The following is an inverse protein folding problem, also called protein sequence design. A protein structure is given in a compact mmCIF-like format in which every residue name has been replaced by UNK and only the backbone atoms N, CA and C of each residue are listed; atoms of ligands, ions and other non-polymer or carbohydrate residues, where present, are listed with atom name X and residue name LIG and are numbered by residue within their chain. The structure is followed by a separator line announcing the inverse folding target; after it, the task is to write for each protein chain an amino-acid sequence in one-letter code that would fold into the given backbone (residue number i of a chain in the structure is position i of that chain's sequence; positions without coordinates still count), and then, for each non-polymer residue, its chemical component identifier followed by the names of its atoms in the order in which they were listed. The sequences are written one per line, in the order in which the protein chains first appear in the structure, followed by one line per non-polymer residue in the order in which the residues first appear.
data_IF_744583632978
#
_entry.id   IF_744583632978
#
_cell.length_a   1.000
_cell.length_b   1.000
_cell.length_c   1.000
_cell.angle_alpha   90.00
_cell.angle_beta   90.00
_cell.angle_gamma   90.00
#
_symmetry.space_group_name_H-M   'P 1'
#
loop_
_entity.id
_entity.type
_entity.pdbx_description
1 polymer ?
#
# COMPACT_ATOMS: atom_id res chain seq x y z
N UNK A 1 24.02 -8.76 -12.87
CA UNK A 1 22.38 -8.91 -12.70
C UNK A 1 21.96 -9.82 -11.83
N UNK A 2 21.99 -8.89 -10.40
CA UNK A 2 21.81 -9.16 -9.16
C UNK A 2 20.39 -9.87 -9.34
N UNK A 3 20.29 -11.27 -8.65
CA UNK A 3 19.22 -11.78 -8.45
C UNK A 3 19.28 -12.83 -7.04
N UNK A 4 18.75 -12.05 -5.86
CA UNK A 4 18.61 -12.73 -4.66
C UNK A 4 17.89 -13.85 -4.63
N UNK A 5 17.71 -14.62 -3.85
CA UNK A 5 16.31 -15.60 -3.45
C UNK A 5 15.36 -15.18 -2.76
N UNK A 6 15.75 -14.91 -1.39
CA UNK A 6 14.98 -14.55 -0.53
C UNK A 6 15.63 -13.34 0.42
N UNK A 7 15.12 -12.21 0.75
CA UNK A 7 16.17 -10.99 1.71
C UNK A 7 15.24 -10.65 2.73
N UNK A 8 15.63 -10.94 3.92
CA UNK A 8 15.53 -10.46 5.16
C UNK A 8 15.92 -9.40 6.20
N UNK A 9 15.80 -8.62 6.90
CA UNK A 9 16.50 -7.47 7.20
C UNK A 9 15.28 -7.87 8.86
N UNK A 10 15.87 -7.98 9.74
CA UNK A 10 15.46 -8.29 11.37
C UNK A 10 15.56 -6.69 11.66
N UNK A 11 16.34 -5.71 11.89
CA UNK A 11 16.70 -4.49 13.09
C UNK A 11 17.88 -3.66 12.15
N UNK A 12 17.10 -2.46 11.95
CA UNK A 12 17.62 -1.26 11.26
C UNK A 12 17.71 -0.41 12.79
N UNK A 13 18.91 -0.23 12.18
CA UNK A 13 18.78 1.14 13.70
C UNK A 13 19.54 2.53 12.87
N UNK A 14 18.60 3.81 12.83
CA UNK A 14 19.22 5.04 12.09
C UNK A 14 18.12 4.65 10.80
N UNK A 15 18.47 5.80 9.97
CA UNK A 15 18.31 6.15 8.56
C UNK A 15 18.93 4.78 7.89
N UNK A 16 18.49 4.14 7.18
CA UNK A 16 18.76 2.82 6.62
C UNK A 16 17.85 3.09 4.85
N UNK A 17 18.86 2.97 3.74
CA UNK A 17 17.94 2.68 2.29
C UNK A 17 18.36 1.69 2.08
N UNK A 18 17.14 0.93 1.80
CA UNK A 18 17.48 -0.60 1.17
C UNK A 18 16.97 -1.18 -0.10
N UNK A 19 17.61 -1.43 -0.74
CA UNK A 19 17.13 -0.97 -1.94
C UNK A 19 17.23 -3.41 -2.48
N UNK A 20 16.21 -3.55 -3.06
CA UNK A 20 16.43 -4.71 -3.63
C UNK A 20 15.97 -4.66 -4.71
N UNK A 21 16.46 -5.50 -5.58
CA UNK A 21 16.52 -5.83 -7.32
C UNK A 21 16.35 -7.46 -7.36
N UNK A 22 15.09 -7.86 -8.04
CA UNK A 22 14.37 -9.18 -8.81
C UNK A 22 14.62 -10.38 -7.49
N UNK A 23 14.14 -10.03 -7.03
CA UNK A 23 13.59 -11.11 -5.35
C UNK A 23 12.83 -12.01 -5.40
N UNK A 24 13.07 -13.66 -5.05
CA UNK A 24 11.47 -14.35 -4.71
C UNK A 24 10.76 -13.79 -3.59
N UNK A 25 11.50 -13.45 -2.29
CA UNK A 25 10.67 -12.57 -1.09
C UNK A 25 11.62 -11.63 -0.72
N UNK A 26 10.69 -10.54 0.24
CA UNK A 26 11.93 -9.73 0.72
C UNK A 26 11.05 -9.69 2.33
N UNK A 27 11.91 -9.54 3.47
CA UNK A 27 10.89 -9.65 4.78
C UNK A 27 11.76 -8.24 5.53
N UNK A 28 11.15 -7.45 5.97
CA UNK A 28 11.94 -6.28 6.66
C UNK A 28 10.96 -6.39 8.13
N UNK A 29 11.56 -6.28 9.19
CA UNK A 29 11.18 -6.49 10.13
C UNK A 29 12.03 -5.23 11.24
N UNK A 30 11.29 -4.83 12.11
CA UNK A 30 11.49 -3.75 12.89
C UNK A 30 12.64 -2.87 12.33
N UNK A 31 12.71 -1.29 11.71
CA UNK A 31 13.38 -0.71 11.86
C UNK A 31 13.21 0.55 12.26
N UNK A 32 13.65 0.94 13.25
CA UNK A 32 13.62 1.96 14.08
C UNK A 32 14.48 3.01 13.69
N UNK A 33 14.07 3.91 12.89
CA UNK A 33 14.40 5.40 12.51
C UNK A 33 13.77 5.00 10.80
N UNK A 34 13.81 5.96 10.37
CA UNK A 34 13.21 6.65 9.00
C UNK A 34 13.99 5.18 7.77
N UNK A 35 13.35 4.37 7.39
CA UNK A 35 13.94 3.44 6.60
C UNK A 35 12.99 3.43 5.59
N UNK A 36 13.91 3.88 4.53
CA UNK A 36 13.14 4.02 2.99
C UNK A 36 13.57 2.73 2.31
N UNK A 37 12.33 1.54 1.65
CA UNK A 37 12.53 0.45 1.42
C UNK A 37 12.43 0.62 -0.31
N UNK A 38 13.24 0.10 -1.50
CA UNK A 38 13.05 0.30 -2.60
C UNK A 38 12.51 -1.34 -2.86
N UNK A 39 11.60 -2.16 -3.47
CA UNK A 39 11.82 -2.93 -4.14
C UNK A 39 11.41 -3.20 -5.04
N UNK A 40 11.93 -3.65 -6.25
CA UNK A 40 11.71 -3.92 -7.60
C UNK A 40 11.77 -5.28 -8.13
N UNK A 41 10.23 -5.54 -8.49
CA UNK A 41 10.31 -7.18 -9.09
C UNK A 41 10.54 -8.09 -8.04
N UNK A 42 9.62 -8.31 -6.74
CA UNK A 42 9.58 -9.11 -5.94
C UNK A 42 8.09 -10.21 -6.51
N UNK A 43 8.41 -11.65 -5.65
CA UNK A 43 7.57 -12.84 -5.50
C UNK A 43 6.26 -11.97 -4.55
N UNK A 44 6.95 -11.54 -3.33
CA UNK A 44 6.07 -11.30 -2.64
C UNK A 44 6.89 -10.36 -1.71
N UNK A 45 6.67 -9.46 -0.81
CA UNK A 45 7.09 -8.49 0.51
C UNK A 45 6.78 -8.49 1.51
N UNK A 46 7.30 -8.47 2.85
CA UNK A 46 6.64 -8.48 4.19
C UNK A 46 7.24 -7.47 4.73
N UNK A 47 6.43 -6.39 5.41
CA UNK A 47 7.05 -5.70 6.08
C UNK A 47 6.56 -5.00 7.36
N UNK A 48 7.29 -5.13 8.70
CA UNK A 48 7.07 -4.79 10.30
C UNK A 48 7.77 -3.12 10.54
N UNK A 49 6.90 -2.38 10.79
CA UNK A 49 7.49 -1.12 11.63
C UNK A 49 8.46 -0.56 10.64
N UNK A 50 8.34 0.15 9.23
CA UNK A 50 9.21 0.62 7.89
C UNK A 50 8.72 2.26 8.23
N UNK A 51 9.56 2.98 7.52
CA UNK A 51 9.46 4.74 6.98
C UNK A 51 8.45 4.60 6.09
N UNK A 52 9.35 5.14 5.15
CA UNK A 52 8.54 5.50 3.58
C UNK A 52 8.73 3.98 2.82
N UNK A 53 8.16 3.60 1.92
CA UNK A 53 8.42 2.14 0.95
C UNK A 53 7.83 2.28 -0.20
N UNK A 54 8.97 2.29 -0.95
CA UNK A 54 8.57 2.26 -2.72
C UNK A 54 8.20 0.93 -2.90
N UNK A 55 7.28 0.15 -3.76
CA UNK A 55 7.18 -0.64 -4.87
C UNK A 55 6.99 -0.49 -6.28
N UNK A 56 7.62 -1.87 -6.93
CA UNK A 56 7.38 -1.45 -8.63
C UNK A 56 7.50 -3.06 -8.71
N UNK A 57 6.38 -3.65 -9.06
CA UNK A 57 6.08 -4.59 -9.79
C UNK A 57 5.83 -6.03 -8.80
N UNK A 58 5.05 -5.92 -7.78
CA UNK A 58 5.28 -6.95 -6.53
C UNK A 58 4.21 -8.19 -6.76
N UNK A 59 4.28 -9.43 -6.41
CA UNK A 59 2.98 -10.43 -6.67
C UNK A 59 1.97 -10.14 -5.72
N UNK A 60 2.51 -10.40 -4.09
CA UNK A 60 2.02 -9.86 -3.03
C UNK A 60 2.91 -8.93 -2.15
N UNK A 61 1.86 -7.61 -1.30
CA UNK A 61 2.70 -7.03 -0.76
C UNK A 61 1.82 -7.02 0.59
N UNK A 62 2.58 -7.30 2.16
CA UNK A 62 1.78 -6.97 3.21
C UNK A 62 2.62 -6.20 4.01
N UNK A 63 1.76 -5.33 4.51
CA UNK A 63 2.81 -3.94 5.63
C UNK A 63 1.76 -3.39 6.79
N UNK A 64 2.48 -3.79 7.86
CA UNK A 64 2.05 -3.95 8.88
C UNK A 64 2.98 -2.19 9.44
N UNK A 65 1.96 -0.85 9.88
CA UNK A 65 2.67 0.20 10.92
C UNK A 65 4.45 0.71 9.92
N UNK A 66 3.60 1.86 9.06
CA UNK A 66 4.13 2.07 7.56
C UNK A 66 4.14 3.73 7.90
N UNK A 67 5.36 4.13 7.75
CA UNK A 67 4.80 5.82 7.24
C UNK A 67 4.01 5.75 6.10
N UNK A 68 5.15 6.10 4.62
CA UNK A 68 4.12 6.55 3.47
C UNK A 68 4.33 5.19 2.69
N UNK A 69 3.70 5.09 1.92
CA UNK A 69 3.73 3.17 1.02
C UNK A 69 3.07 4.29 -0.62
N UNK A 70 3.96 3.59 -1.91
CA UNK A 70 4.21 3.96 -2.82
C UNK A 70 4.13 2.86 -3.47
N UNK A 71 2.69 2.49 -4.04
CA UNK A 71 2.77 0.95 -5.06
C UNK A 71 2.35 1.05 -6.42
N UNK A 72 3.31 0.87 -7.63
CA UNK A 72 2.84 1.20 -8.67
C UNK A 72 2.60 -0.42 -9.38
N UNK A 73 2.61 -0.97 -9.05
CA UNK A 73 2.21 -2.30 -9.84
C UNK A 73 2.27 -3.53 -8.94
N UNK A 74 0.91 -4.14 -8.69
CA UNK A 74 1.45 -5.40 -7.53
C UNK A 74 0.01 -6.20 -7.81
N UNK A 75 0.19 -7.49 -7.80
CA UNK A 75 -1.21 -7.84 -7.15
C UNK A 75 -2.62 -7.52 -6.46
N UNK A 76 -2.00 -8.10 -4.92
CA UNK A 76 -2.50 -7.38 -3.93
C UNK A 76 -1.92 -7.10 -2.92
N UNK A 77 -2.68 -5.81 -2.34
CA UNK A 77 -1.82 -5.37 -0.98
C UNK A 77 -3.02 -4.88 -0.12
N UNK A 78 -2.13 -5.41 1.19
CA UNK A 78 -2.50 -5.74 2.34
C UNK A 78 -1.90 -4.48 2.68
N UNK A 79 -2.69 -3.44 4.09
CA UNK A 79 -2.11 -2.32 4.68
C UNK A 79 -2.27 -2.07 5.81
N UNK A 80 -2.20 -2.31 7.20
CA UNK A 80 -2.83 -2.16 8.35
C UNK A 80 -2.59 -0.88 9.00
N UNK A 81 -1.76 -0.35 8.92
CA UNK A 81 -1.36 1.13 9.77
C UNK A 81 -0.08 1.53 8.86
N UNK A 82 -1.16 2.85 8.39
CA UNK A 82 0.25 4.02 7.58
C UNK A 82 -0.22 5.09 7.81
N UNK A 83 0.67 6.03 7.84
CA UNK A 83 0.13 7.43 7.36
C UNK A 83 -0.44 7.85 5.89
N UNK A 84 0.19 7.59 4.74
CA UNK A 84 0.06 8.12 3.47
C UNK A 84 -0.11 6.89 2.43
N UNK A 85 -0.93 6.48 1.80
CA UNK A 85 -0.59 5.40 0.71
C UNK A 85 -1.37 5.93 -0.96
N UNK A 86 -0.19 5.34 -1.93
CA UNK A 86 -0.66 5.86 -3.48
C UNK A 86 -0.11 4.39 -3.95
N UNK A 87 -1.34 3.90 -4.54
CA UNK A 87 -1.99 3.14 -5.02
C UNK A 87 -1.93 3.04 -6.59
N UNK A 88 -1.23 2.69 -7.74
CA UNK A 88 -1.22 2.41 -8.91
C UNK A 88 -1.36 1.13 -8.79
N UNK A 89 -2.67 0.83 -10.21
CA UNK A 89 -2.83 -0.65 -10.37
C UNK A 89 -3.06 -2.02 -9.43
N UNK A 90 -3.18 -2.31 -8.52
CA UNK A 90 -3.69 -2.64 -7.48
C UNK A 90 -4.83 -3.35 -7.15
N UNK A 91 -5.17 -4.78 -6.47
CA UNK A 91 -6.50 -4.82 -5.32
C UNK A 91 -5.75 -4.19 -4.19
N UNK A 92 -6.66 -4.05 -3.26
CA UNK A 92 -6.16 -3.14 -2.15
C UNK A 92 -6.80 -3.15 -1.19
N UNK A 93 -6.75 -3.88 0.16
CA UNK A 93 -6.96 -3.47 1.68
C UNK A 93 -6.41 -2.60 2.44
N UNK A 94 -6.94 -1.73 3.09
CA UNK A 94 -6.43 -0.91 3.87
C UNK A 94 -7.16 -0.77 5.00
N UNK A 95 -6.60 -0.59 6.42
CA UNK A 95 -7.65 -0.83 7.59
C UNK A 95 -7.31 0.45 8.73
N UNK A 96 -6.53 1.00 8.49
CA UNK A 96 -6.21 2.51 8.98
C UNK A 96 -5.23 3.58 9.20
N UNK A 97 -5.64 4.64 8.09
CA UNK A 97 -4.68 5.49 7.62
C UNK A 97 -4.85 7.41 7.39
N UNK A 98 -4.23 7.58 7.05
CA UNK A 98 -4.29 9.36 7.18
C UNK A 98 -4.99 9.39 5.73
N UNK A 99 -4.38 9.91 4.26
CA UNK A 99 -4.78 9.80 3.09
C UNK A 99 -4.43 8.41 2.55
N UNK A 100 -5.54 8.24 1.65
CA UNK A 100 -5.17 6.96 0.51
C UNK A 100 -5.70 7.59 -0.74
N UNK A 101 -4.66 7.64 -2.18
CA UNK A 101 -5.06 7.89 -3.42
C UNK A 101 -4.76 6.45 -4.38
N UNK A 102 -5.76 6.31 -4.99
CA UNK A 102 -5.86 5.24 -6.17
C UNK A 102 -6.18 5.31 -7.37
N UNK A 103 -5.20 5.37 -8.51
CA UNK A 103 -5.57 5.99 -9.70
C UNK A 103 -5.91 4.95 -10.77
N UNK A 104 -6.23 3.18 -10.65
CA UNK A 104 -6.61 2.61 -10.87
C UNK A 104 -6.79 1.01 -10.69
N UNK A 105 -8.24 0.69 -10.42
CA UNK A 105 -8.27 -0.62 -9.31
C UNK A 105 -9.40 -0.85 -9.73
N UNK A 106 -9.09 -2.17 -10.92
CA UNK A 106 -10.05 -3.07 -11.43
C UNK A 106 -9.83 -4.09 -12.05
N UNK A 107 -8.65 -4.47 -12.50
CA UNK A 107 -8.55 -5.78 -12.41
C UNK A 107 -7.98 -7.46 -12.21
N UNK A 108 -7.84 -6.64 -10.80
CA UNK A 108 -6.86 -7.51 -9.63
C UNK A 108 -7.74 -8.07 -8.29
N UNK A 109 -8.84 -6.79 -8.09
CA UNK A 109 -9.51 -7.33 -6.75
C UNK A 109 -10.42 -6.14 -6.47
N UNK A 110 -11.45 -6.34 -5.55
CA UNK A 110 -12.08 -4.93 -4.81
C UNK A 110 -11.38 -4.29 -4.26
N UNK A 111 -11.67 -3.13 -3.76
CA UNK A 111 -11.06 -1.92 -2.74
C UNK A 111 -11.59 -2.00 -1.55
N UNK A 112 -11.35 -1.66 -0.19
CA UNK A 112 -11.73 -2.60 0.57
C UNK A 112 -10.87 -1.54 1.66
N UNK A 113 -12.00 -0.60 2.69
CA UNK A 113 -11.05 0.39 3.17
C UNK A 113 -11.66 0.56 4.79
N UNK A 114 -11.11 0.74 5.70
CA UNK A 114 -11.26 0.46 7.07
C UNK A 114 -10.96 1.93 7.66
N UNK A 115 -11.95 3.24 8.17
CA UNK A 115 -11.06 4.50 8.76
C UNK A 115 -10.59 4.97 8.21
N UNK A 116 -10.46 6.03 7.23
CA UNK A 116 -10.03 6.86 6.69
C UNK A 116 -9.74 8.12 7.31
N UNK A 117 -8.44 9.18 6.99
CA UNK A 117 -8.56 10.57 6.49
C UNK A 117 -9.12 11.02 5.45
N UNK A 118 -8.57 11.28 4.02
CA UNK A 118 -9.31 11.16 2.96
C UNK A 118 -9.18 10.35 1.62
N UNK A 119 -10.26 10.01 0.97
CA UNK A 119 -9.72 9.07 0.25
C UNK A 119 -10.03 10.08 -1.27
N UNK A 120 -8.80 9.70 -2.16
CA UNK A 120 -9.49 10.11 -3.35
C UNK A 120 -9.04 8.32 -4.32
N UNK A 121 -10.32 8.47 -5.61
CA UNK A 121 -10.18 6.80 -6.31
C UNK A 121 -10.09 7.36 -7.98
N UNK A 122 -10.05 6.66 -8.69
CA UNK A 122 -9.79 7.47 -10.18
C UNK A 122 -10.17 5.77 -10.97
N UNK A 123 -11.08 5.78 -11.91
CA UNK A 123 -11.25 4.21 -12.40
C UNK A 123 -11.30 2.95 -11.54
N UNK A 124 -11.67 2.78 -10.37
CA UNK A 124 -11.89 1.37 -9.52
C UNK A 124 -13.12 1.09 -10.52
N UNK A 125 -13.28 -0.33 -10.12
CA UNK A 125 -14.60 -1.67 -9.94
C UNK A 125 -15.03 -1.33 -8.68
N UNK A 126 -15.32 -2.44 -7.72
CA UNK A 126 -16.03 -2.52 -6.56
C UNK A 126 -15.27 -1.53 -5.83
N UNK A 127 -15.59 -1.00 -4.95
CA UNK A 127 -15.21 -0.32 -3.74
C UNK A 127 -15.81 -0.57 -2.66
N UNK A 128 -15.55 -0.27 -1.30
CA UNK A 128 -16.54 -1.00 0.15
C UNK A 128 -15.56 0.27 0.64
N UNK A 129 -16.06 1.67 1.81
CA UNK A 129 -15.52 2.44 2.42
C UNK A 129 -16.11 2.36 3.75
N UNK A 130 -16.02 2.04 4.89
CA UNK A 130 -16.92 2.01 6.20
C UNK A 130 -16.65 3.44 7.10
N UNK A 131 -15.64 3.70 6.86
CA UNK A 131 -15.30 5.44 7.81
C UNK A 131 -14.35 6.04 7.20
N UNK A 132 -14.47 7.01 6.34
CA UNK A 132 -13.60 8.27 6.00
C UNK A 132 -14.37 9.34 6.48
N UNK A 133 -13.19 10.55 6.21
CA UNK A 133 -13.44 11.98 6.66
C UNK A 133 -13.77 12.56 5.35
N UNK A 134 -13.05 12.62 4.48
CA UNK A 134 -13.41 13.27 3.29
C UNK A 134 -13.44 11.86 2.13
N UNK A 135 -14.24 11.84 0.84
CA UNK A 135 -14.17 11.54 -0.54
C UNK A 135 -14.50 12.01 -1.91
N UNK A 136 -13.12 11.72 -2.66
CA UNK A 136 -13.57 11.91 -3.58
C UNK A 136 -13.50 10.61 -5.21
N UNK A 137 -14.18 10.14 -5.66
CA UNK A 137 -14.39 9.55 -6.54
C UNK A 137 -15.07 9.67 -7.99
N UNK A 138 -13.97 8.79 -8.86
CA UNK A 138 -14.26 8.52 -10.45
C UNK A 138 -14.11 7.36 -10.66
N UNK A 139 -15.46 6.29 -10.18
CA UNK A 139 -15.82 4.84 -10.08
C UNK A 139 -16.96 4.51 -10.17
N UNK A 140 -17.17 3.40 -10.92
CA UNK A 140 -18.23 2.58 -10.92
C UNK A 140 -18.16 1.47 -9.92
N UNK A 141 -19.52 1.68 -8.97
CA UNK A 141 -20.18 0.44 -7.93
C UNK A 141 -19.22 1.05 -6.54
N UNK A 142 -19.98 1.65 -5.72
CA UNK A 142 -19.01 2.04 -4.18
C UNK A 142 -20.35 1.56 -3.22
N UNK A 143 -19.96 1.14 -2.32
CA UNK A 143 -20.49 1.23 -1.07
C UNK A 143 -19.80 1.37 -0.17
N UNK A 144 -20.79 2.61 0.32
CA UNK A 144 -20.31 3.60 1.70
C UNK A 144 -20.84 3.58 2.66
N UNK A 145 -20.37 3.12 3.71
CA UNK A 145 -21.03 3.04 5.09
C UNK A 145 -21.21 4.43 6.05
N UNK A 146 -19.86 5.18 6.23
CA UNK A 146 -19.69 6.39 7.05
C UNK A 146 -18.83 7.25 6.46
N UNK A 147 -19.33 8.41 5.93
CA UNK A 147 -18.14 9.35 5.35
C UNK A 147 -18.72 10.81 5.61
N UNK A 148 -17.78 11.77 6.20
CA UNK A 148 -18.07 13.16 6.39
C UNK A 148 -18.54 14.31 5.07
N UNK A 149 -17.64 14.00 4.25
CA UNK A 149 -17.63 14.65 2.57
C UNK A 149 -17.55 13.51 1.65
N UNK A 150 -18.26 13.44 0.48
CA UNK A 150 -18.69 12.73 -0.37
C UNK A 150 -18.90 13.37 -2.16
N UNK A 151 -18.10 13.44 -2.74
CA UNK A 151 -17.84 13.74 -3.78
C UNK A 151 -17.82 12.62 -4.91
N UNK A 152 -18.75 12.31 -5.61
CA UNK A 152 -18.36 11.31 -7.23
C UNK A 152 -19.04 11.71 -8.38
N UNK A 153 -18.10 11.04 -9.10
CA UNK A 153 -18.10 11.55 -10.56
C UNK A 153 -17.82 10.85 -11.20
#
# INVERSE_FOLDING_TARGET
MWRCGDVEVWRCGGVVDVEVWRCGGVKVWRCGGVVDVEVWRCGGVEMWRCGGVEMWRCGGVEMWRCGDVEVWRCGDVEVWRCGDVEVWRCGVKVWRYGGVEMWRCGRCGGVEMWRCGGVEMWRCGDVEVWRCGGMEMWCEGVEIWRCGDVEVW
#
